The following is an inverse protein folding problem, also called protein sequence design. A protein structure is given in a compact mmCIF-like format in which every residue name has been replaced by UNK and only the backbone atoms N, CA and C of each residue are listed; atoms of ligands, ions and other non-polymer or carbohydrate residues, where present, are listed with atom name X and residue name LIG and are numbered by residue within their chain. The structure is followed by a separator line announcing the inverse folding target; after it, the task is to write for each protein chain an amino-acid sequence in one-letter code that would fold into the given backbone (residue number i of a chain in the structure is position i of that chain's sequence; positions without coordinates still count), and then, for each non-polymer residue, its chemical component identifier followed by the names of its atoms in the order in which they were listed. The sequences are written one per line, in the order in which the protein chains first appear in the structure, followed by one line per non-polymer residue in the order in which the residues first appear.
data_IF_464829999388
#
_entry.id   IF_464829999388
#
_cell.length_a   1.000
_cell.length_b   1.000
_cell.length_c   1.000
_cell.angle_alpha   90.00
_cell.angle_beta   90.00
_cell.angle_gamma   90.00
#
_symmetry.space_group_name_H-M   'P 1'
#
loop_
_entity.id
_entity.type
_entity.pdbx_description
1 polymer ?
#
# COMPACT_ATOMS: atom_id res chain seq x y z
N UNK A 1 -2.79 33.94 -10.56
CA UNK A 1 -1.88 33.76 -8.86
C UNK A 1 -3.05 33.06 -8.03
N UNK A 2 -2.86 31.43 -8.02
CA UNK A 2 -4.05 30.84 -7.24
C UNK A 2 -3.08 30.86 -5.94
N UNK A 3 -3.53 31.07 -4.74
CA UNK A 3 -2.93 31.38 -3.33
C UNK A 3 -3.74 30.07 -2.47
N UNK A 4 -2.79 29.18 -3.08
CA UNK A 4 -2.97 28.13 -2.02
C UNK A 4 -2.74 28.19 -0.58
N UNK A 5 -4.40 28.17 0.12
CA UNK A 5 -4.41 28.08 1.38
C UNK A 5 -3.80 27.02 2.14
N UNK A 6 -2.75 27.67 2.94
CA UNK A 6 -2.34 26.01 3.95
C UNK A 6 -3.17 25.73 4.75
N UNK A 7 -3.91 24.70 5.04
CA UNK A 7 -4.53 23.85 5.68
C UNK A 7 -4.28 23.71 7.45
N UNK A 8 -5.40 24.09 8.06
CA UNK A 8 -4.88 23.97 9.41
C UNK A 8 -4.53 22.59 9.64
N UNK A 9 -3.72 22.74 11.17
CA UNK A 9 -3.60 21.51 11.70
C UNK A 9 -4.57 20.44 11.76
N UNK A 10 -5.76 21.09 12.52
CA UNK A 10 -6.51 20.11 12.61
C UNK A 10 -7.42 19.60 11.08
N UNK A 11 -7.31 20.35 9.98
CA UNK A 11 -7.45 19.90 8.46
C UNK A 11 -6.47 18.74 7.66
N UNK A 12 -5.17 18.95 8.29
CA UNK A 12 -3.72 18.07 7.69
C UNK A 12 -3.85 16.60 8.40
N UNK A 13 -4.86 16.82 10.04
CA UNK A 13 -4.93 15.50 10.87
C UNK A 13 -5.98 14.72 10.34
N UNK A 14 -7.13 15.62 10.08
CA UNK A 14 -8.17 14.66 9.25
C UNK A 14 -8.22 14.50 8.00
N UNK A 15 -7.42 15.01 7.14
CA UNK A 15 -7.26 14.20 5.83
C UNK A 15 -6.23 12.92 6.26
N UNK A 16 -4.93 13.09 7.01
CA UNK A 16 -4.15 11.91 7.11
C UNK A 16 -4.95 10.68 7.92
N UNK A 17 -5.90 10.63 8.66
CA UNK A 17 -6.66 9.84 9.25
C UNK A 17 -7.44 9.29 8.05
N UNK A 18 -8.42 9.97 7.15
CA UNK A 18 -9.52 9.34 6.16
C UNK A 18 -8.09 8.62 5.31
N UNK A 19 -7.44 9.22 4.62
CA UNK A 19 -6.11 8.74 3.99
C UNK A 19 -5.94 6.65 4.41
N UNK A 20 -5.41 7.51 5.69
CA UNK A 20 -5.08 5.97 6.95
C UNK A 20 -6.10 5.26 6.69
N UNK A 21 -7.61 5.35 7.09
CA UNK A 21 -8.62 4.51 7.06
C UNK A 21 -9.01 4.03 5.33
N UNK A 22 -9.18 4.42 4.75
CA UNK A 22 -9.54 4.05 2.90
C UNK A 22 -7.76 3.42 2.83
N UNK A 23 -7.04 3.26 3.14
CA UNK A 23 -6.15 2.46 3.01
C UNK A 23 -5.88 1.05 3.53
N UNK A 24 -6.67 1.32 4.99
CA UNK A 24 -6.74 -0.27 6.01
C UNK A 24 -7.80 -0.82 5.70
N UNK A 25 -8.88 -0.27 4.88
CA UNK A 25 -10.13 -0.80 4.32
C UNK A 25 -10.09 -1.55 2.61
N UNK A 26 -9.09 -0.80 2.06
CA UNK A 26 -8.45 -1.76 0.97
C UNK A 26 -8.14 -2.48 1.43
N UNK A 27 -7.02 -2.93 2.42
CA UNK A 27 -6.03 -3.98 2.65
C UNK A 27 -7.19 -5.28 3.50
N UNK A 28 -7.93 -4.81 4.43
CA UNK A 28 -9.00 -5.50 5.21
C UNK A 28 -9.95 -6.38 3.95
N UNK A 29 -10.40 -5.89 3.15
CA UNK A 29 -11.29 -6.49 2.04
C UNK A 29 -10.54 -7.08 1.02
N UNK A 30 -9.13 -6.64 0.68
CA UNK A 30 -8.70 -6.91 -0.57
C UNK A 30 -7.65 -8.72 0.00
N UNK A 31 -7.49 -8.76 1.39
CA UNK A 31 -6.92 -10.01 2.31
C UNK A 31 -7.83 -11.45 2.10
N UNK A 32 -9.19 -11.23 1.90
CA UNK A 32 -9.88 -12.40 1.86
C UNK A 32 -10.32 -12.42 0.14
N UNK A 33 -9.43 -12.10 -0.50
CA UNK A 33 -9.40 -12.35 -2.43
C UNK A 33 -8.52 -13.24 -2.98
N UNK A 34 -8.56 -14.04 -3.95
CA UNK A 34 -7.66 -15.02 -4.75
C UNK A 34 -6.65 -13.68 -5.07
N UNK A 35 -5.63 -14.28 -5.59
CA UNK A 35 -4.78 -13.46 -5.72
C UNK A 35 -4.45 -12.57 -7.25
N UNK A 36 -5.08 -12.57 -8.04
CA UNK A 36 -4.96 -11.93 -8.77
C UNK A 36 -6.24 -10.56 -8.25
N UNK A 37 -7.45 -11.37 -8.03
CA UNK A 37 -8.88 -10.14 -7.33
C UNK A 37 -8.24 -9.30 -6.42
N UNK A 38 -7.29 -9.81 -5.63
CA UNK A 38 -6.33 -8.65 -4.88
C UNK A 38 -5.40 -8.22 -5.34
N UNK A 39 -5.18 -8.59 -6.56
CA UNK A 39 -3.95 -7.13 -6.78
C UNK A 39 -5.20 -6.33 -7.92
N UNK A 40 -6.12 -6.30 -8.52
CA UNK A 40 -6.56 -5.70 -9.00
C UNK A 40 -7.27 -4.59 -7.99
N UNK A 41 -7.99 -5.33 -6.98
CA UNK A 41 -8.51 -4.63 -5.77
C UNK A 41 -7.65 -3.35 -5.35
N UNK A 42 -6.61 -3.70 -5.20
CA UNK A 42 -5.91 -3.16 -4.51
C UNK A 42 -5.31 -1.99 -5.40
N UNK A 43 -4.95 -2.42 -6.79
CA UNK A 43 -4.84 -1.05 -7.77
C UNK A 43 -5.82 -0.48 -8.33
N UNK A 44 -6.99 -0.72 -8.14
CA UNK A 44 -8.11 0.11 -8.09
C UNK A 44 -8.70 1.41 -7.39
N UNK A 45 -8.43 0.48 -5.92
CA UNK A 45 -8.47 1.34 -4.49
C UNK A 45 -7.61 2.41 -4.38
N UNK A 46 -6.31 2.24 -5.04
CA UNK A 46 -5.10 2.64 -4.62
C UNK A 46 -5.14 4.09 -5.85
N UNK A 47 -5.87 3.88 -7.23
CA UNK A 47 -5.58 4.54 -8.23
C UNK A 47 -7.15 5.68 -7.47
N UNK A 48 -8.30 5.20 -6.86
CA UNK A 48 -8.73 6.01 -6.51
C UNK A 48 -9.25 6.72 -5.33
N UNK A 49 -8.12 6.44 -4.31
CA UNK A 49 -7.22 7.40 -3.29
C UNK A 49 -6.45 8.17 -3.82
N UNK A 50 -6.29 8.21 -5.03
CA UNK A 50 -5.21 8.86 -5.57
C UNK A 50 -6.37 10.33 -6.53
N UNK A 51 -7.13 9.79 -7.08
CA UNK A 51 -8.38 10.27 -7.95
C UNK A 51 -9.16 11.69 -6.61
N UNK A 52 -8.67 10.83 -5.55
CA UNK A 52 -9.85 11.86 -4.24
C UNK A 52 -8.97 12.70 -3.98
N UNK A 53 -7.28 12.43 -3.86
CA UNK A 53 -6.73 13.41 -3.10
C UNK A 53 -6.44 14.60 -4.17
N UNK A 54 -6.82 14.41 -5.62
CA UNK A 54 -6.22 15.37 -6.60
C UNK A 54 -7.95 16.56 -6.10
N UNK A 55 -8.96 15.94 -5.81
CA UNK A 55 -10.06 16.43 -5.41
C UNK A 55 -10.16 17.40 -4.16
N UNK A 56 -8.79 17.21 -3.51
CA UNK A 56 -8.73 17.76 -1.71
C UNK A 56 -7.67 18.86 -2.22
N UNK A 57 -6.64 19.01 -3.24
CA UNK A 57 -5.27 19.59 -3.66
C UNK A 57 -4.19 18.96 -2.71
N UNK A 58 -4.28 17.95 -2.85
CA UNK A 58 -3.40 16.48 -2.17
C UNK A 58 -2.49 15.94 -2.80
N UNK A 59 -1.18 15.62 -2.99
CA UNK A 59 -0.65 14.26 -3.78
C UNK A 59 -0.68 12.99 -2.87
N UNK A 60 -1.13 12.09 -3.97
CA UNK A 60 -1.17 10.96 -3.45
C UNK A 60 -0.60 10.23 -4.87
N UNK A 61 0.53 10.13 -5.18
CA UNK A 61 0.96 9.23 -6.01
C UNK A 61 1.33 7.86 -5.86
N UNK A 62 0.95 6.94 -6.95
CA UNK A 62 1.06 5.99 -6.55
C UNK A 62 1.70 5.12 -7.75
N UNK A 63 3.01 5.02 -7.64
CA UNK A 63 3.54 3.93 -8.78
C UNK A 63 3.44 2.21 -8.36
N UNK A 64 3.05 2.00 -9.58
CA UNK A 64 3.18 0.23 -9.91
C UNK A 64 4.09 -0.36 -10.64
N UNK A 65 5.13 -0.68 -10.05
CA UNK A 65 6.79 -1.96 -9.74
C UNK A 65 6.42 -3.29 -9.51
N UNK A 66 6.96 -4.23 -10.86
CA UNK A 66 7.02 -5.67 -10.88
C UNK A 66 8.52 -5.69 -10.27
N UNK A 67 8.90 -6.68 -8.77
CA UNK A 67 9.52 -6.53 -7.94
C UNK A 67 9.78 -8.12 -7.49
N UNK A 68 10.93 -9.00 -7.19
CA UNK A 68 11.19 -9.75 -6.53
C UNK A 68 10.95 -9.84 -5.01
N UNK A 69 10.60 -10.86 -4.50
CA UNK A 69 10.43 -10.86 -2.97
C UNK A 69 11.86 -10.19 -2.20
N UNK A 70 12.98 -10.94 -3.26
CA UNK A 70 14.32 -10.02 -1.82
C UNK A 70 14.55 -8.73 -2.06
N UNK A 71 14.34 -8.18 -3.69
CA UNK A 71 14.66 -6.72 -3.58
C UNK A 71 14.03 -5.63 -2.22
N UNK A 72 12.97 -6.29 -1.70
CA UNK A 72 12.45 -5.48 -0.88
C UNK A 72 12.10 -5.93 0.74
N UNK A 73 12.88 -7.02 1.05
CA UNK A 73 13.08 -7.57 2.36
C UNK A 73 11.84 -8.52 2.67
N UNK A 74 11.05 -8.61 1.79
CA UNK A 74 9.96 -9.57 1.94
C UNK A 74 10.02 -10.91 2.80
N UNK A 75 11.29 -11.21 2.78
CA UNK A 75 11.50 -12.24 3.38
C UNK A 75 10.77 -13.57 2.81
N UNK A 76 10.66 -13.53 1.52
CA UNK A 76 9.97 -15.13 0.93
C UNK A 76 11.29 -15.71 0.18
N UNK A 77 11.39 -16.50 -1.02
CA UNK A 77 11.93 -16.87 -1.58
C UNK A 77 12.46 -15.95 -2.93
N UNK A 78 13.48 -16.15 -2.83
CA UNK A 78 13.90 -14.51 -3.50
C UNK A 78 13.90 -14.88 -5.11
N UNK A 79 13.14 -15.77 -5.95
CA UNK A 79 12.72 -15.08 -7.13
C UNK A 79 11.05 -15.42 -7.32
N UNK A 80 10.31 -15.46 -5.94
CA UNK A 80 9.42 -15.00 -6.22
C UNK A 80 8.85 -13.44 -6.69
N UNK A 81 7.88 -13.67 -7.67
CA UNK A 81 7.74 -12.07 -7.98
C UNK A 81 6.33 -11.89 -7.57
N UNK A 82 6.49 -10.35 -7.40
CA UNK A 82 5.66 -9.56 -6.45
C UNK A 82 5.11 -8.46 -6.92
N UNK A 83 4.37 -7.67 -6.89
CA UNK A 83 3.58 -6.36 -7.68
C UNK A 83 3.67 -5.48 -6.28
N UNK A 84 4.56 -4.68 -6.27
CA UNK A 84 4.51 -3.18 -5.20
C UNK A 84 4.16 -1.95 -5.42
N UNK A 85 3.16 -1.41 -4.81
CA UNK A 85 2.86 -0.30 -4.88
C UNK A 85 3.07 0.30 -4.14
N UNK A 86 3.70 1.98 -4.29
CA UNK A 86 4.31 2.93 -3.41
C UNK A 86 4.34 4.25 -3.87
N UNK A 87 5.04 4.96 -2.89
CA UNK A 87 4.67 6.45 -3.61
C UNK A 87 6.33 6.43 -4.07
N UNK A 88 6.08 7.95 -5.22
CA UNK A 88 7.63 7.89 -5.55
C UNK A 88 8.93 8.17 -5.23
N UNK A 89 8.92 8.41 -3.80
CA UNK A 89 9.60 8.32 -2.73
C UNK A 89 10.25 6.74 -2.71
N UNK A 90 11.42 6.36 -2.52
CA UNK A 90 11.61 5.21 -1.95
C UNK A 90 11.52 4.95 -0.65
N UNK A 91 11.30 6.34 0.21
CA UNK A 91 11.24 6.50 1.75
C UNK A 91 10.11 6.87 2.16
N UNK A 92 9.55 6.64 0.64
CA UNK A 92 8.06 6.61 0.99
C UNK A 92 7.75 5.90 2.18
N UNK A 93 6.48 6.75 3.57
CA UNK A 93 6.02 5.92 4.28
C UNK A 93 5.03 4.66 4.16
N UNK A 94 4.53 4.67 3.15
CA UNK A 94 3.71 3.76 2.57
C UNK A 94 3.72 2.62 1.29
N UNK A 95 3.43 1.72 2.01
CA UNK A 95 3.73 0.78 0.49
C UNK A 95 3.07 -0.33 0.95
N UNK A 96 2.32 -0.83 -0.62
CA UNK A 96 1.58 -2.29 -0.38
C UNK A 96 2.15 -3.21 -1.61
N UNK A 97 2.58 -4.49 -1.10
CA UNK A 97 3.17 -5.60 -2.06
C UNK A 97 1.68 -6.59 -2.00
N UNK A 98 1.50 -7.08 -3.19
CA UNK A 98 0.84 -8.38 -3.44
C UNK A 98 1.58 -9.15 -4.18
N UNK A 99 1.64 -10.72 -3.85
CA UNK A 99 3.06 -11.54 -4.61
C UNK A 99 2.17 -12.54 -5.31
N UNK A 100 2.39 -13.11 -6.14
CA UNK A 100 1.87 -13.76 -7.10
C UNK A 100 0.59 -14.80 -6.82
N UNK A 101 1.37 -15.26 -5.89
CA UNK A 101 0.91 -16.37 -4.87
C UNK A 101 -0.49 -16.11 -3.85
N UNK A 102 -0.25 -14.44 -3.70
CA UNK A 102 -1.50 -14.44 -3.55
C UNK A 102 -1.19 -13.15 -1.97
N UNK A 103 0.59 -13.59 -1.36
CA UNK A 103 0.20 -12.59 -0.04
C UNK A 103 0.03 -10.87 -0.41
N UNK A 104 -0.49 -10.63 0.86
CA UNK A 104 -0.66 -9.19 1.06
C UNK A 104 0.38 -8.66 2.06
N UNK A 105 0.88 -7.79 1.67
CA UNK A 105 1.48 -6.86 2.14
C UNK A 105 1.32 -5.23 2.34
N UNK A 106 2.04 -4.65 3.83
CA UNK A 106 1.50 -3.68 3.98
C UNK A 106 2.58 -3.03 4.66
N UNK A 107 3.59 -1.80 4.42
CA UNK A 107 4.47 -1.06 4.99
C UNK A 107 3.74 0.09 5.26
N UNK A 108 4.10 0.53 7.00
CA UNK A 108 3.84 2.07 7.60
C UNK A 108 4.86 2.42 8.06
N UNK A 109 6.21 1.64 8.65
CA UNK A 109 7.15 1.86 9.23
C UNK A 109 8.38 1.18 8.16
N UNK A 110 9.57 0.73 8.80
CA UNK A 110 10.68 0.32 8.09
C UNK A 110 10.10 -1.31 8.22
N UNK A 111 9.26 -2.03 8.60
CA UNK A 111 8.97 -2.85 8.59
C UNK A 111 7.95 -3.26 8.23
N UNK A 112 7.38 -4.45 7.20
CA UNK A 112 6.09 -5.18 6.73
C UNK A 112 5.22 -5.91 7.68
N UNK A 113 4.14 -5.83 7.33
CA UNK A 113 3.03 -6.57 7.93
C UNK A 113 2.13 -7.20 6.92
N UNK A 114 1.61 -8.33 7.38
CA UNK A 114 1.21 -9.26 5.93
C UNK A 114 -0.05 -9.35 7.13
N UNK A 115 -1.29 -8.67 5.60
CA UNK A 115 -2.32 -8.86 5.86
C UNK A 115 -3.28 -10.35 5.28
N UNK A 116 -2.51 -11.50 4.71
CA UNK A 116 -2.20 -12.47 4.34
C UNK A 116 -1.06 -13.20 4.02
N UNK A 117 -0.66 -14.22 4.41
CA UNK A 117 0.23 -14.62 4.27
C UNK A 117 -0.04 -16.39 3.91
N UNK A 118 0.75 -16.73 2.04
CA UNK A 118 0.28 -17.79 1.89
C UNK A 118 1.42 -19.28 2.06
N UNK A 119 2.14 -18.66 2.76
CA UNK A 119 3.98 -19.46 3.25
C UNK A 119 4.59 -18.92 1.82
N UNK A 120 5.01 -17.72 1.41
CA UNK A 120 5.71 -17.36 0.32
C UNK A 120 6.67 -16.20 0.71
N UNK A 121 6.24 -15.52 1.63
CA UNK A 121 7.00 -14.18 2.32
C UNK A 121 6.97 -14.85 3.82
N UNK A 122 8.73 -14.14 4.38
CA UNK A 122 9.15 -14.66 5.23
C UNK A 122 8.63 -15.00 6.91
N UNK A 123 8.83 -15.57 7.41
CA UNK A 123 7.84 -15.95 8.88
C UNK A 123 8.31 -14.92 9.81
N UNK A 124 9.15 -13.70 9.62
CA UNK A 124 9.34 -13.08 11.02
C UNK A 124 8.74 -11.69 10.37
N UNK A 125 7.59 -11.82 9.43
CA UNK A 125 6.48 -10.56 9.30
C UNK A 125 5.70 -11.26 9.45
N UNK A 126 5.15 -10.06 10.60
CA UNK A 126 3.87 -10.27 11.33
C UNK A 126 2.47 -9.86 10.98
N UNK A 127 1.57 -11.23 11.37
CA UNK A 127 0.01 -10.75 10.86
C UNK A 127 -0.72 -9.98 11.54
N UNK A 128 -0.98 -9.23 10.23
CA UNK A 128 -2.36 -8.10 11.07
C UNK A 128 -3.30 -8.88 11.73
N UNK A 129 -3.53 -8.16 12.93
CA UNK A 129 -4.76 -8.65 13.73
C UNK A 129 -5.83 -7.98 12.71
#
# INVERSE_FOLDING_TARGET
MSTKRALSSDQQLHVRQELRQRIYTTLQFAKDLPAQECLQEVKTRLLAIQAYCETIDKTFIVVEERITCDQYDLGGYKLNAATLFRGPSADASVAICVTDRGSLLHRTSPQWQAYRNVGDIGCNIPLAS
#
